data_IF_199157513454
#
_entry.id   IF_199157513454
#
_cell.length_a   1.000
_cell.length_b   1.000
_cell.length_c   1.000
_cell.angle_alpha   90.00
_cell.angle_beta   90.00
_cell.angle_gamma   90.00
#
_symmetry.space_group_name_H-M   'P 1'
#
loop_
_entity.id
_entity.type
_entity.pdbx_description
1 polymer ?
#
# COMPACT_ATOMS: atom_id res chain seq x y z
N UNK A 1 11.54 0.72 -16.01
CA UNK A 1 10.52 -0.35 -16.86
C UNK A 1 11.74 -0.10 -17.73
N UNK A 2 12.23 -0.95 -18.47
CA UNK A 2 13.46 -1.51 -19.82
C UNK A 2 12.03 -1.28 -21.47
N UNK A 3 12.86 -0.70 -22.35
CA UNK A 3 11.76 -0.47 -23.37
C UNK A 3 11.18 -1.43 -23.85
N UNK A 4 9.73 -1.41 -23.81
CA UNK A 4 8.43 -2.36 -24.67
C UNK A 4 7.73 -3.50 -23.27
N UNK A 5 8.50 -2.85 -22.15
CA UNK A 5 7.99 -3.64 -20.94
C UNK A 5 6.97 -3.15 -20.73
N UNK A 6 6.37 -3.86 -19.32
CA UNK A 6 4.47 -3.40 -19.17
C UNK A 6 4.51 -4.17 -17.94
N UNK A 7 3.68 -3.57 -16.83
CA UNK A 7 3.08 -4.22 -15.52
C UNK A 7 1.30 -4.48 -15.40
N UNK A 8 0.91 -5.86 -15.12
CA UNK A 8 -0.88 -6.03 -15.05
C UNK A 8 -0.93 -5.76 -13.57
N UNK A 9 -1.52 -4.90 -13.41
CA UNK A 9 -1.77 -4.48 -11.88
C UNK A 9 -2.87 -5.12 -11.44
N UNK A 10 -2.72 -5.43 -10.34
CA UNK A 10 -2.06 -4.82 -8.86
C UNK A 10 -0.95 -6.04 -8.51
N UNK A 11 0.40 -5.24 -8.89
CA UNK A 11 1.59 -5.82 -9.01
C UNK A 11 2.31 -5.58 -7.95
N UNK A 12 3.36 -6.23 -6.88
CA UNK A 12 3.80 -5.54 -5.82
C UNK A 12 5.70 -5.29 -6.39
N UNK A 13 6.26 -4.57 -6.29
CA UNK A 13 7.85 -3.99 -6.31
C UNK A 13 8.89 -3.99 -5.74
N UNK A 14 9.30 -4.71 -5.26
CA UNK A 14 10.39 -3.88 -4.53
C UNK A 14 11.63 -2.46 -4.78
N UNK A 15 12.16 -2.08 -4.02
CA UNK A 15 12.68 -0.79 -4.55
C UNK A 15 14.20 -0.83 -5.23
N UNK A 16 14.33 -0.40 -6.22
CA UNK A 16 15.77 -0.24 -7.10
C UNK A 16 15.33 -1.49 -8.06
N UNK A 17 14.20 -1.98 -8.27
CA UNK A 17 14.05 -3.47 -9.33
C UNK A 17 14.18 -2.76 -10.79
N UNK A 18 14.95 -3.39 -11.43
CA UNK A 18 15.28 -3.26 -12.69
C UNK A 18 14.29 -4.53 -13.37
N UNK A 19 12.88 -4.04 -14.60
CA UNK A 19 12.60 -5.27 -15.55
C UNK A 19 13.38 -4.97 -16.50
N UNK A 20 13.68 -6.14 -17.37
CA UNK A 20 14.74 -6.02 -18.80
C UNK A 20 13.28 -5.82 -19.43
N UNK A 21 13.88 -5.12 -20.86
CA UNK A 21 13.23 -4.72 -21.99
C UNK A 21 12.29 -6.14 -22.52
N UNK A 22 11.26 -5.52 -22.61
CA UNK A 22 10.42 -6.67 -23.54
C UNK A 22 9.55 -7.57 -22.23
N UNK A 23 9.85 -7.69 -21.11
CA UNK A 23 8.96 -7.76 -20.22
C UNK A 23 7.79 -7.34 -19.79
N UNK A 24 6.72 -8.23 -19.42
CA UNK A 24 5.27 -7.87 -18.80
C UNK A 24 5.15 -8.74 -17.40
N UNK A 25 5.62 -7.67 -16.40
CA UNK A 25 5.00 -8.26 -14.96
C UNK A 25 3.78 -8.92 -14.73
N UNK A 26 3.27 -9.85 -14.18
CA UNK A 26 2.12 -10.57 -13.71
C UNK A 26 2.47 -10.61 -12.51
N UNK A 27 3.53 -10.76 -12.06
CA UNK A 27 3.88 -11.58 -10.50
C UNK A 27 4.12 -10.39 -9.70
N UNK A 28 4.29 -10.61 -8.42
CA UNK A 28 4.83 -9.74 -7.27
C UNK A 28 6.31 -10.27 -7.00
N UNK A 29 7.12 -9.23 -6.81
CA UNK A 29 8.64 -9.24 -6.87
C UNK A 29 8.58 -8.10 -5.76
N UNK A 30 8.96 -8.43 -4.64
CA UNK A 30 9.04 -7.83 -3.04
C UNK A 30 10.30 -7.70 -3.02
N UNK A 31 11.36 -8.42 -3.19
CA UNK A 31 12.71 -8.40 -3.14
C UNK A 31 13.21 -7.46 -3.51
N UNK A 32 14.14 -6.41 -3.23
CA UNK A 32 15.02 -4.83 -4.08
C UNK A 32 15.93 -5.14 -4.65
N UNK A 33 15.98 -4.58 -5.57
CA UNK A 33 17.34 -4.62 -6.41
C UNK A 33 17.36 -5.31 -7.02
N UNK A 34 16.51 -6.28 -7.68
CA UNK A 34 16.42 -7.01 -8.84
C UNK A 34 16.33 -6.81 -10.06
N UNK A 35 17.44 -7.42 -10.73
CA UNK A 35 16.86 -7.82 -12.72
C UNK A 35 15.86 -8.85 -13.12
N UNK A 36 14.56 -8.64 -13.26
CA UNK A 36 13.57 -9.31 -13.49
C UNK A 36 13.52 -9.39 -14.79
N UNK A 37 13.26 -10.55 -15.23
CA UNK A 37 12.75 -11.24 -16.64
C UNK A 37 11.96 -12.19 -16.42
N UNK A 38 10.77 -10.81 -16.74
CA UNK A 38 9.27 -12.37 -16.71
C UNK A 38 9.04 -12.80 -18.05
N UNK A 39 9.14 -14.15 -17.86
CA UNK A 39 8.80 -14.98 -19.28
C UNK A 39 7.07 -14.72 -19.90
N UNK A 40 6.81 -14.68 -20.99
CA UNK A 40 5.46 -14.79 -21.35
C UNK A 40 4.93 -16.06 -21.03
N UNK A 41 3.67 -16.31 -20.81
CA UNK A 41 3.30 -17.41 -20.67
C UNK A 41 3.20 -18.13 -21.74
N UNK A 42 3.02 -19.37 -21.69
CA UNK A 42 3.32 -20.60 -22.82
C UNK A 42 2.18 -20.46 -23.55
N UNK A 43 2.37 -20.26 -24.93
CA UNK A 43 1.07 -20.10 -26.17
C UNK A 43 -0.27 -21.22 -25.80
N UNK A 44 -1.46 -20.46 -25.03
CA UNK A 44 -2.27 -21.31 -25.23
C UNK A 44 -4.08 -20.48 -25.23
N UNK A 45 -4.63 -20.76 -26.70
CA UNK A 45 -6.03 -19.81 -26.25
C UNK A 45 -6.41 -20.79 -25.64
N UNK A 46 -7.20 -20.40 -24.35
CA UNK A 46 -7.88 -20.73 -23.46
C UNK A 46 -9.40 -19.80 -23.95
N UNK A 47 -10.53 -20.74 -23.35
CA UNK A 47 -11.81 -20.02 -23.62
C UNK A 47 -11.74 -18.67 -22.64
N UNK A 48 -12.06 -18.06 -23.00
CA UNK A 48 -12.35 -16.31 -22.26
C UNK A 48 -13.35 -16.55 -21.06
N UNK A 49 -13.15 -16.44 -19.66
CA UNK A 49 -13.96 -16.16 -18.69
C UNK A 49 -13.98 -15.10 -18.02
N UNK A 50 -15.02 -14.05 -18.23
CA UNK A 50 -15.07 -13.21 -17.62
C UNK A 50 -15.53 -12.96 -16.35
N UNK A 51 -14.60 -11.64 -15.93
CA UNK A 51 -14.84 -11.29 -14.71
C UNK A 51 -14.31 -13.11 -13.36
N UNK A 52 -13.65 -14.00 -14.19
CA UNK A 52 -13.16 -15.01 -13.37
C UNK A 52 -12.10 -14.97 -12.24
N UNK A 53 -11.33 -13.81 -12.77
CA UNK A 53 -10.18 -12.81 -11.47
C UNK A 53 -9.29 -14.51 -10.89
N UNK A 54 -8.41 -15.01 -11.60
CA UNK A 54 -7.49 -15.86 -11.03
C UNK A 54 -6.72 -15.09 -10.42
N UNK A 55 -6.41 -16.03 -9.17
CA UNK A 55 -5.82 -15.74 -7.96
C UNK A 55 -6.40 -14.39 -7.57
N UNK A 56 -7.74 -14.40 -7.40
CA UNK A 56 -8.63 -12.88 -6.32
C UNK A 56 -8.01 -12.66 -5.18
N UNK A 57 -7.66 -13.45 -4.23
CA UNK A 57 -6.88 -13.25 -3.21
C UNK A 57 -5.78 -12.52 -3.04
N UNK A 58 -4.90 -12.79 -3.88
CA UNK A 58 -3.57 -11.81 -4.91
C UNK A 58 -4.09 -10.90 -5.03
N UNK A 59 -4.91 -10.43 -5.54
CA UNK A 59 -5.28 -9.46 -6.20
C UNK A 59 -6.02 -8.48 -5.10
N UNK A 60 -6.99 -8.90 -4.08
CA UNK A 60 -7.25 -8.45 -2.98
C UNK A 60 -6.56 -7.61 -2.36
N UNK A 61 -5.43 -8.69 -2.18
CA UNK A 61 -4.38 -8.55 -1.15
C UNK A 61 -3.30 -6.84 -1.30
N UNK A 62 -2.91 -7.15 -3.05
CA UNK A 62 -2.53 -6.38 -3.31
C UNK A 62 -3.18 -4.79 -3.60
N UNK A 63 -4.21 -4.75 -3.33
CA UNK A 63 -5.00 -3.87 -3.30
C UNK A 63 -5.22 -2.92 -2.18
N UNK A 64 -5.27 -4.28 -1.10
CA UNK A 64 -5.31 -3.65 0.77
C UNK A 64 -4.28 -3.03 0.81
N UNK A 65 -3.20 -3.70 0.44
CA UNK A 65 -1.29 -3.23 0.91
C UNK A 65 -1.60 -1.93 0.25
N UNK A 66 -1.56 -1.72 -0.99
CA UNK A 66 -1.60 -0.40 -1.62
C UNK A 66 -2.94 0.65 -0.88
N UNK A 67 -3.79 0.31 -0.22
CA UNK A 67 -4.15 1.46 0.71
C UNK A 67 -3.53 1.64 1.99
N UNK A 68 -3.48 0.73 2.41
CA UNK A 68 -2.27 0.65 3.87
C UNK A 68 -1.00 1.28 3.65
N UNK A 69 -0.72 1.13 2.67
CA UNK A 69 0.68 1.82 2.36
C UNK A 69 0.09 3.45 1.93
N UNK A 70 -1.10 3.77 1.27
CA UNK A 70 -1.30 5.03 1.40
C UNK A 70 -1.09 5.88 2.72
N UNK A 71 -2.10 4.70 3.72
CA UNK A 71 -2.96 5.49 4.89
C UNK A 71 -1.11 5.45 5.48
N UNK A 72 -0.32 4.81 5.71
CA UNK A 72 1.25 4.92 6.41
C UNK A 72 2.34 6.15 5.65
N UNK A 73 1.84 6.28 3.86
CA UNK A 73 2.44 7.74 3.55
C UNK A 73 2.01 8.94 4.46
N UNK A 74 0.63 8.82 4.30
CA UNK A 74 -0.30 9.91 4.95
C UNK A 74 0.39 9.85 6.40
N UNK A 75 0.67 9.33 7.38
CA UNK A 75 1.27 9.71 8.75
C UNK A 75 2.10 10.08 8.48
N UNK A 76 3.27 9.74 7.20
CA UNK A 76 4.66 10.03 7.85
C UNK A 76 4.32 11.85 7.03
N UNK A 77 3.19 11.78 5.80
CA UNK A 77 3.36 13.75 6.02
C UNK A 77 2.80 14.14 7.15
N UNK A 78 1.83 13.69 7.80
CA UNK A 78 1.15 14.48 8.83
C UNK A 78 2.43 14.57 9.82
N UNK A 79 2.99 13.80 10.27
CA UNK A 79 4.47 13.90 11.70
C UNK A 79 5.66 14.21 11.14
N UNK A 80 6.33 13.72 10.01
CA UNK A 80 7.19 13.99 9.18
C UNK A 80 7.39 15.28 8.53
N UNK A 81 6.47 14.90 7.57
CA UNK A 81 7.57 15.85 6.57
C UNK A 81 6.33 17.27 6.40
N UNK A 82 5.12 17.33 7.45
CA UNK A 82 4.68 18.48 7.36
C UNK A 82 5.42 20.07 8.16
N UNK A 83 6.23 19.28 8.93
CA UNK A 83 7.17 20.81 9.39
C UNK A 83 8.09 21.14 8.74
N UNK A 84 8.80 20.40 8.10
CA UNK A 84 9.08 21.20 6.77
C UNK A 84 8.99 21.65 5.66
N UNK A 85 7.52 21.58 5.30
CA UNK A 85 6.57 22.26 4.19
C UNK A 85 6.59 23.47 5.03
N UNK A 86 5.60 23.41 6.03
CA UNK A 86 5.27 24.71 7.47
C UNK A 86 6.51 25.93 6.85
N UNK A 87 8.27 25.27 7.17
CA UNK A 87 9.31 26.43 6.98
C UNK A 87 9.23 26.63 5.70
N UNK A 88 8.79 26.75 4.52
CA UNK A 88 8.69 26.92 3.11
C UNK A 88 7.54 27.69 2.68
N UNK A 89 7.52 28.52 2.02
CA UNK A 89 6.26 29.30 1.26
C UNK A 89 5.90 28.64 0.76
N UNK A 90 4.29 28.75 0.62
CA UNK A 90 2.96 28.01 0.20
C UNK A 90 3.16 26.76 0.65
N UNK A 91 4.02 26.12 1.11
CA UNK A 91 4.06 24.71 2.18
C UNK A 91 3.09 24.38 2.86
N UNK A 92 2.59 25.07 3.64
CA UNK A 92 0.64 24.67 3.75
C UNK A 92 -0.32 24.10 2.60
N UNK A 93 -0.37 24.97 1.20
CA UNK A 93 -0.71 24.68 0.37
C UNK A 93 -0.28 23.61 -0.25
N UNK A 94 0.95 23.38 -0.32
CA UNK A 94 1.19 21.89 -0.70
C UNK A 94 0.58 20.65 0.53
N UNK A 95 0.73 21.31 1.11
CA UNK A 95 0.86 19.98 2.57
C UNK A 95 -0.61 19.52 1.96
N UNK A 96 -1.15 20.65 1.55
CA UNK A 96 -3.13 20.17 1.63
C UNK A 96 -3.15 19.49 0.44
N UNK A 97 -2.48 19.94 -0.32
CA UNK A 97 -2.67 19.51 -1.94
C UNK A 97 -2.22 17.51 -1.94
N UNK A 98 -0.84 17.42 -1.00
CA UNK A 98 -0.21 16.55 -1.01
C UNK A 98 -1.86 15.25 -0.19
N UNK A 99 -2.44 16.14 0.72
CA UNK A 99 -3.77 14.88 1.67
C UNK A 99 -4.59 14.77 0.62
N UNK A 100 -4.97 15.97 -0.25
CA UNK A 100 -6.16 15.94 -1.44
C UNK A 100 -5.77 14.39 -2.34
N UNK A 101 -4.56 14.62 -2.82
CA UNK A 101 -4.28 13.84 -3.80
C UNK A 101 -3.86 12.21 -2.88
N UNK A 102 -3.64 11.67 -1.54
CA UNK A 102 -3.61 10.98 -1.25
C UNK A 102 -5.09 10.13 -0.51
N UNK A 103 -6.11 11.15 -0.48
CA UNK A 103 -7.21 11.06 -0.27
C UNK A 103 -7.73 10.47 -1.67
N UNK A 104 -7.94 11.20 -2.78
CA UNK A 104 -8.35 10.81 -4.61
C UNK A 104 -7.84 9.26 -4.68
N UNK A 105 -6.19 9.65 -4.21
CA UNK A 105 -5.62 8.30 -4.55
C UNK A 105 -6.52 6.70 -4.07
N UNK A 106 -7.00 6.71 -2.35
CA UNK A 106 -7.65 6.15 -1.94
C UNK A 106 -8.80 5.93 -2.17
N UNK A 107 -9.92 6.71 -2.90
CA UNK A 107 -11.03 6.50 -2.99
C UNK A 107 -11.31 6.23 -4.42
N UNK A 108 -10.84 6.44 -5.51
CA UNK A 108 -10.50 5.21 -6.50
C UNK A 108 -10.29 4.20 -6.61
N UNK A 109 -9.26 4.12 -5.95
CA UNK A 109 -8.63 2.78 -5.49
C UNK A 109 -9.83 1.28 -4.87
N UNK A 110 -10.34 2.23 -3.69
CA UNK A 110 -11.95 1.64 -3.22
C UNK A 110 -12.91 1.43 -4.34
N UNK A 111 -13.78 2.45 -4.99
CA UNK A 111 -14.39 2.36 -6.53
C UNK A 111 -14.11 1.12 -6.97
N UNK A 112 -12.73 1.10 -7.48
CA UNK A 112 -12.19 -0.10 -8.72
C UNK A 112 -12.32 -1.65 -7.84
N UNK A 113 -11.84 -1.82 -6.16
CA UNK A 113 -11.98 -2.78 -5.51
C UNK A 113 -13.51 -3.17 -5.60
N UNK A 114 -14.25 -2.22 -5.27
CA UNK A 114 -15.85 -2.63 -5.05
C UNK A 114 -16.69 -3.39 -6.37
N UNK A 115 -16.11 -2.22 -7.55
CA UNK A 115 -16.67 -2.76 -9.01
C UNK A 115 -16.59 -4.14 -9.12
N UNK A 116 -15.10 -4.25 -8.81
CA UNK A 116 -14.33 -5.91 -8.99
C UNK A 116 -14.98 -7.22 -7.92
N UNK A 117 -15.77 -6.34 -6.76
CA UNK A 117 -16.18 -7.34 -5.94
C UNK A 117 -17.45 -7.59 -6.01
N UNK A 118 -18.08 -6.70 -6.98
CA UNK A 118 -19.54 -7.08 -7.67
C UNK A 118 -19.24 -7.88 -9.12
N UNK A 119 -18.15 -7.48 -9.75
CA UNK A 119 -18.31 -8.21 -11.02
C UNK A 119 -18.07 -9.53 -10.44
N UNK A 120 -16.80 -10.00 -9.73
CA UNK A 120 -16.61 -11.60 -8.92
C UNK A 120 -17.48 -12.44 -8.76
N UNK A 121 -18.30 -12.18 -7.74
CA UNK A 121 -19.66 -12.21 -7.25
C UNK A 121 -20.79 -12.93 -8.34
N UNK A 122 -20.97 -11.84 -9.39
CA UNK A 122 -22.02 -12.31 -10.50
C UNK A 122 -21.25 -13.31 -11.08
N UNK A 123 -20.00 -13.14 -11.15
CA UNK A 123 -19.74 -14.48 -12.25
C UNK A 123 -19.25 -15.82 -12.07
N UNK A 124 -19.49 -15.97 -10.73
CA UNK A 124 -19.51 -17.33 -9.93
C UNK A 124 -20.21 -17.30 -8.36
N UNK A 125 -21.37 -17.12 -7.84
CA UNK A 125 -22.08 -16.66 -6.69
C UNK A 125 -21.48 -17.98 -5.37
N UNK A 126 -21.14 -19.01 -6.07
CA UNK A 126 -21.03 -20.11 -5.37
C UNK A 126 -19.70 -20.35 -4.65
N UNK A 127 -18.87 -19.23 -5.02
CA UNK A 127 -17.07 -19.31 -4.24
C UNK A 127 -17.20 -17.83 -2.83
N UNK A 128 -17.27 -19.06 -2.16
CA UNK A 128 -17.59 -18.41 -0.76
C UNK A 128 -16.63 -16.97 -0.64
N UNK A 129 -14.95 -17.14 -1.14
CA UNK A 129 -14.63 -15.81 -1.07
C UNK A 129 -14.76 -14.69 -1.80
N UNK A 130 -15.50 -14.99 -2.62
CA UNK A 130 -15.98 -13.57 -3.89
C UNK A 130 -17.03 -13.10 -2.89
N UNK A 131 -18.07 -13.73 -2.82
CA UNK A 131 -19.48 -13.51 -1.53
C UNK A 131 -18.85 -12.74 -0.36
N UNK A 132 -17.49 -13.19 0.20
CA UNK A 132 -17.26 -12.47 1.44
C UNK A 132 -16.59 -11.43 1.25
N UNK A 133 -16.02 -10.94 0.11
CA UNK A 133 -15.22 -9.90 -0.20
C UNK A 133 -16.67 -8.65 -0.90
N UNK A 134 -17.69 -9.05 -0.89
CA UNK A 134 -18.52 -8.36 -1.95
C UNK A 134 -19.28 -7.75 -0.89
N UNK A 135 -19.58 -8.83 0.54
CA UNK A 135 -20.38 -8.69 2.07
C UNK A 135 -19.58 -7.41 2.60
N UNK A 136 -17.99 -7.79 2.62
CA UNK A 136 -17.42 -7.14 3.72
C UNK A 136 -16.80 -5.95 2.70
N UNK A 137 -17.03 -5.23 1.96
CA UNK A 137 -16.07 -4.34 1.07
C UNK A 137 -16.80 -2.93 1.76
N UNK A 138 -18.01 -2.82 2.42
CA UNK A 138 -18.34 -1.79 2.66
C UNK A 138 -17.56 -1.63 4.19
N UNK A 139 -17.42 -2.21 4.69
CA UNK A 139 -16.14 -2.60 6.20
C UNK A 139 -15.41 -1.67 5.45
N UNK A 140 -13.99 -2.47 4.05
CA UNK A 140 -13.03 -2.15 3.85
C UNK A 140 -13.28 -0.80 3.16
N UNK A 141 -14.23 -0.14 2.76
CA UNK A 141 -14.12 1.15 2.54
C UNK A 141 -14.64 2.17 3.50
N UNK A 142 -15.27 1.85 4.64
CA UNK A 142 -15.14 2.59 5.88
C UNK A 142 -13.64 2.90 6.80
N UNK A 143 -12.90 1.42 6.63
CA UNK A 143 -11.81 1.29 7.30
C UNK A 143 -10.60 2.33 6.87
N UNK A 144 -10.70 2.61 5.07
CA UNK A 144 -9.83 3.42 4.58
C UNK A 144 -10.25 4.88 4.44
N UNK A 145 -11.44 5.46 4.67
CA UNK A 145 -12.14 6.74 4.23
C UNK A 145 -12.05 7.27 6.00
N UNK A 146 -12.40 6.68 6.75
CA UNK A 146 -12.81 7.27 7.99
C UNK A 146 -11.95 8.27 8.21
N UNK A 147 -12.06 8.98 9.36
CA UNK A 147 -11.17 9.39 10.62
C UNK A 147 -10.45 8.42 10.96
N UNK A 148 -8.92 8.71 10.86
CA UNK A 148 -7.77 7.88 11.39
C UNK A 148 -8.16 6.59 11.87
N UNK A 149 -8.66 5.64 11.25
CA UNK A 149 -8.94 4.50 12.48
C UNK A 149 -8.49 4.10 13.67
N UNK A 150 -9.31 3.72 14.48
CA UNK A 150 -8.89 3.76 15.98
C UNK A 150 -8.11 2.85 16.23
N UNK A 151 -7.46 1.44 15.52
CA UNK A 151 -6.65 0.73 15.23
C UNK A 151 -5.16 1.76 15.10
N UNK A 152 -4.89 2.97 14.67
CA UNK A 152 -3.79 3.49 14.71
C UNK A 152 -3.66 5.17 16.07
N UNK A 153 -4.89 4.72 16.36
CA UNK A 153 -4.92 5.79 17.19
C UNK A 153 -4.64 5.09 18.94
N UNK A 154 -4.70 4.20 19.35
CA UNK A 154 -3.67 3.77 20.10
C UNK A 154 -2.30 4.06 20.06
N UNK A 155 -1.33 4.61 21.26
CA UNK A 155 -0.02 4.61 21.05
C UNK A 155 0.86 4.01 21.20
N UNK A 156 1.21 3.86 19.14
CA UNK A 156 2.36 3.00 19.08
C UNK A 156 3.62 3.32 19.88
N UNK A 157 4.65 2.63 20.48
CA UNK A 157 5.58 2.56 21.17
C UNK A 157 6.62 2.85 20.37
N UNK A 158 6.36 2.21 19.07
CA UNK A 158 7.25 2.23 17.66
C UNK A 158 7.51 3.52 17.36
N UNK A 159 6.14 4.48 17.18
CA UNK A 159 5.44 5.65 16.51
C UNK A 159 6.22 6.91 17.65
N UNK A 160 6.29 6.78 18.95
CA UNK A 160 6.92 7.79 19.80
C UNK A 160 8.15 7.34 19.85
N UNK A 161 8.87 6.34 19.85
CA UNK A 161 10.26 6.45 19.75
C UNK A 161 10.73 6.99 18.62
N UNK A 162 10.33 6.86 17.39
CA UNK A 162 10.44 7.42 16.25
C UNK A 162 10.28 8.89 16.57
N UNK A 163 9.22 9.62 16.70
CA UNK A 163 9.10 10.72 16.77
C UNK A 163 10.22 11.26 17.54
N UNK A 164 10.54 11.14 18.86
CA UNK A 164 11.23 11.16 19.76
C UNK A 164 12.80 11.53 19.60
N UNK A 165 13.23 10.43 18.87
CA UNK A 165 14.49 10.24 18.24
C UNK A 165 14.89 11.28 17.11
N UNK A 166 13.78 11.37 16.46
CA UNK A 166 13.75 12.01 15.17
C UNK A 166 13.76 13.81 15.67
N UNK A 167 13.07 14.37 16.64
CA UNK A 167 12.99 15.57 16.87
C UNK A 167 14.78 15.62 17.24
N UNK A 168 15.06 15.26 18.25
CA UNK A 168 16.15 15.18 18.90
C UNK A 168 17.67 15.25 17.51
N UNK A 169 17.22 14.69 16.71
CA UNK A 169 18.58 14.56 15.74
C UNK A 169 18.08 15.95 14.41
N UNK A 170 16.99 16.62 14.29
CA UNK A 170 16.73 17.43 13.50
C UNK A 170 16.89 19.12 14.42
N UNK A 171 16.86 19.21 15.99
CA UNK A 171 17.53 20.22 16.86
C UNK A 171 16.57 21.40 16.18
N UNK A 172 15.40 21.17 16.31
CA UNK A 172 14.69 22.24 15.67
C UNK A 172 15.03 22.88 13.95
N UNK A 173 16.02 22.48 13.47
CA UNK A 173 16.10 22.73 11.87
C UNK A 173 15.15 21.64 11.08
N UNK A 174 14.36 22.85 10.27
CA UNK A 174 13.58 22.01 9.24
C UNK A 174 13.58 22.91 7.73
N UNK A 175 14.56 22.50 6.88
CA UNK A 175 14.98 23.99 6.05
C UNK A 175 15.12 22.80 5.18
N UNK A 176 15.97 21.80 5.59
CA UNK A 176 16.09 20.34 4.47
C UNK A 176 15.88 19.11 4.83
N UNK A 177 15.05 18.73 4.16
CA UNK A 177 14.02 17.52 4.61
C UNK A 177 15.10 16.26 3.64
N UNK A 178 15.48 16.79 2.49
CA UNK A 178 16.04 15.40 1.70
C UNK A 178 17.11 14.94 2.98
N UNK A 179 18.31 15.78 2.80
CA UNK A 179 19.61 15.64 3.80
C UNK A 179 19.37 15.40 5.14
N UNK A 180 18.24 15.80 5.98
CA UNK A 180 17.88 15.72 7.20
C UNK A 180 17.32 13.86 7.04
N UNK A 181 16.55 13.27 6.30
CA UNK A 181 16.53 11.97 5.95
C UNK A 181 17.69 11.26 5.48
N UNK A 182 18.73 11.64 4.83
CA UNK A 182 19.42 10.83 3.95
C UNK A 182 20.43 10.36 5.26
N UNK A 183 20.70 11.55 6.44
CA UNK A 183 21.66 11.48 7.08
C UNK A 183 21.31 10.96 8.37
N UNK A 184 20.05 10.41 8.58
CA UNK A 184 19.41 9.70 9.54
C UNK A 184 20.42 8.18 10.13
N UNK A 185 20.51 8.25 11.33
CA UNK A 185 21.17 6.91 11.68
C UNK A 185 20.63 6.27 11.09
N UNK A 186 21.16 4.51 11.16
CA UNK A 186 20.47 3.61 10.78
C UNK A 186 19.32 3.20 11.79
N UNK A 187 19.49 2.78 12.78
CA UNK A 187 18.68 2.95 14.21
C UNK A 187 17.44 3.69 14.33
N UNK A 188 17.66 5.19 14.00
CA UNK A 188 16.20 6.07 13.74
C UNK A 188 15.49 5.33 13.07
N UNK A 189 15.86 5.18 12.08
CA UNK A 189 15.76 4.91 10.24
C UNK A 189 15.09 3.61 10.71
N UNK A 190 15.21 2.60 11.32
CA UNK A 190 14.64 1.39 11.21
C UNK A 190 13.43 1.29 12.11
N UNK A 191 13.27 2.29 13.32
CA UNK A 191 11.85 2.65 14.30
C UNK A 191 10.85 3.17 13.28
N UNK A 192 11.28 3.94 12.35
CA UNK A 192 10.62 4.57 11.27
C UNK A 192 9.83 3.87 10.42
N UNK A 193 11.13 2.73 9.61
CA UNK A 193 10.35 1.40 9.41
C UNK A 193 9.26 0.87 9.90
N UNK A 194 9.75 0.23 11.19
CA UNK A 194 8.53 -0.43 11.98
C UNK A 194 7.55 -0.19 12.47
N UNK A 195 7.35 1.64 12.64
CA UNK A 195 6.42 1.93 13.06
C UNK A 195 5.41 2.09 11.72
N UNK A 196 6.47 2.72 10.46
CA UNK A 196 4.91 2.43 8.99
C UNK A 196 4.70 1.45 8.41
N UNK A 197 5.30 0.44 8.98
CA UNK A 197 5.39 -1.16 8.78
C UNK A 197 4.02 -1.63 9.75
N UNK A 198 4.38 -1.35 10.83
CA UNK A 198 2.86 -1.47 11.91
C UNK A 198 1.57 -0.74 11.76
N UNK A 199 1.76 0.15 11.29
CA UNK A 199 0.65 0.41 10.55
C UNK A 199 0.24 -0.27 9.31
N UNK A 200 0.80 -0.76 7.93
CA UNK A 200 0.27 -1.64 7.13
C UNK A 200 -0.09 -2.89 7.64
N UNK A 201 0.64 -3.40 8.51
CA UNK A 201 0.59 -4.79 8.82
C UNK A 201 -1.13 -5.02 9.82
N UNK A 202 -1.60 -3.76 10.68
CA UNK A 202 -2.46 -3.51 11.44
C UNK A 202 -4.06 -3.55 10.47
N UNK A 203 -3.75 -2.82 9.41
CA UNK A 203 -4.57 -2.48 8.96
C UNK A 203 -4.99 -4.03 8.13
N UNK A 204 -3.70 -4.66 7.15
CA UNK A 204 -4.01 -5.88 6.58
C UNK A 204 -4.49 -7.08 7.47
N UNK A 205 -4.40 -6.88 8.58
CA UNK A 205 -4.85 -7.60 9.72
C UNK A 205 -5.88 -7.73 9.92
N UNK A 206 -6.80 -6.19 10.22
CA UNK A 206 -8.30 -6.28 10.25
C UNK A 206 -8.76 -6.70 8.67
N UNK A 207 -8.49 -6.20 7.54
CA UNK A 207 -8.70 -7.34 6.89
C UNK A 207 -9.14 -8.34 6.48
N UNK A 208 -7.88 -8.59 6.61
CA UNK A 208 -7.98 -10.59 6.93
C UNK A 208 -8.53 -11.08 7.72
N UNK A 209 -9.24 -10.56 8.93
CA UNK A 209 -10.40 -10.74 9.64
C UNK A 209 -11.40 -11.08 9.14
N UNK A 210 -11.77 -10.32 8.06
CA UNK A 210 -13.11 -10.47 7.41
C UNK A 210 -13.13 -11.00 6.22
N UNK A 211 -11.80 -11.37 6.01
CA UNK A 211 -11.76 -12.16 4.59
C UNK A 211 -11.43 -13.42 4.83
N UNK A 212 -11.29 -14.14 6.13
CA UNK A 212 -10.44 -15.36 5.99
C UNK A 212 -10.31 -16.24 4.91
N UNK A 213 -11.52 -16.50 3.99
CA UNK A 213 -11.55 -17.13 2.84
C UNK A 213 -10.44 -16.70 1.38
N UNK A 214 -9.62 -15.35 1.96
CA UNK A 214 -8.88 -14.97 1.10
C UNK A 214 -7.66 -15.20 0.79
N UNK A 215 -7.51 -15.59 2.52
CA UNK A 215 -5.92 -16.13 2.89
C UNK A 215 -4.95 -14.86 2.48
N UNK A 216 -5.13 -14.09 2.56
CA UNK A 216 -4.45 -12.20 2.92
C UNK A 216 -3.22 -12.34 3.36
N UNK A 217 -3.11 -12.96 4.65
CA UNK A 217 -2.09 -13.43 5.45
C UNK A 217 -1.51 -14.41 5.05
N UNK A 218 -0.59 -15.22 4.85
CA UNK A 218 -0.17 -16.36 4.83
C UNK A 218 0.10 -16.73 6.50
N UNK A 219 -0.66 -17.77 6.69
CA UNK A 219 -0.40 -18.35 8.22
C UNK A 219 0.88 -19.04 8.47
N UNK A 220 1.70 -18.83 9.68
CA UNK A 220 3.04 -18.91 9.51
C UNK A 220 2.78 -20.27 10.34
N UNK A 221 2.99 -21.70 9.30
CA UNK A 221 2.98 -22.74 10.20
C UNK A 221 4.33 -23.26 11.15
#
# INVERSE_FOLDING_TARGET
LGGQGGIIGPARLGFGNVVAAGSVLRHDYPGDNQLIFEQAPAGSVKNYRQAAYPGIGRVVKNNILYLANLTALEMWYTHIRKPFLEAQPFGLLLYAGVLEQLAAGKKERLKRLKAMAQKAVAAAKDVPARQELHDQIKMIENLFTGKMPDVLSQTDPSREKFLNDFEKITGGGRTNYIETIQNMPAAVSSEGVAWLSGIVDALVQQVAQVLPSMALIKKIM
#
